data_IF_233697793513
#
_entry.id   IF_233697793513
#
_cell.length_a   1.000
_cell.length_b   1.000
_cell.length_c   1.000
_cell.angle_alpha   90.00
_cell.angle_beta   90.00
_cell.angle_gamma   90.00
#
_symmetry.space_group_name_H-M   'P 1'
#
loop_
_entity.id
_entity.type
_entity.pdbx_description
1 polymer ?
#
# COMPACT_ATOMS: atom_id res chain seq x y z
N UNK A 1 5.66 -9.25 8.11
CA UNK A 1 4.44 -8.00 8.18
C UNK A 1 3.62 -8.50 9.32
N UNK A 2 3.76 -7.65 10.58
CA UNK A 2 2.71 -7.74 11.74
C UNK A 2 1.21 -7.40 11.36
N UNK A 3 1.26 -6.25 10.47
CA UNK A 3 -1.00 -6.12 10.09
C UNK A 3 -1.11 -6.98 8.85
N UNK A 4 -0.34 -7.49 7.94
CA UNK A 4 -0.94 -8.78 7.57
C UNK A 4 -2.30 -9.31 7.56
N UNK A 5 -2.86 -9.65 6.87
CA UNK A 5 -4.25 -11.14 6.91
C UNK A 5 -3.55 -12.07 8.15
N UNK A 6 -4.56 -12.19 9.46
CA UNK A 6 -4.44 -13.61 10.10
C UNK A 6 -3.70 -13.27 10.96
N UNK A 7 -2.74 -12.17 11.35
CA UNK A 7 -1.92 -11.39 12.02
C UNK A 7 -2.12 -11.17 13.17
N UNK A 8 -1.98 -11.06 14.42
CA UNK A 8 -2.39 -10.52 15.79
C UNK A 8 -1.71 -8.67 15.65
N UNK A 9 -2.92 -7.58 15.84
CA UNK A 9 -2.02 -6.50 15.95
C UNK A 9 -0.91 -6.38 17.04
N UNK A 10 -0.18 -5.40 16.89
CA UNK A 10 1.01 -5.42 17.54
C UNK A 10 0.58 -4.65 19.37
N UNK A 11 0.80 -5.10 20.66
CA UNK A 11 0.14 -4.65 21.77
C UNK A 11 0.61 -3.29 21.66
N UNK A 12 0.05 -2.14 22.56
CA UNK A 12 0.24 -1.06 22.53
C UNK A 12 1.34 -1.56 23.84
N UNK A 13 1.59 -2.07 24.29
CA UNK A 13 3.27 -1.84 25.21
C UNK A 13 4.39 -2.12 24.40
N UNK A 14 4.21 -2.55 23.19
CA UNK A 14 5.47 -3.10 22.58
C UNK A 14 5.09 -2.06 21.39
N UNK A 15 5.41 -0.78 21.17
CA UNK A 15 5.45 0.06 19.94
C UNK A 15 6.88 -0.44 18.80
N UNK A 16 7.80 -1.66 19.14
CA UNK A 16 8.81 -1.83 18.16
C UNK A 16 8.73 -3.32 17.62
N UNK A 17 7.82 -2.74 16.07
CA UNK A 17 7.22 -3.59 15.23
C UNK A 17 7.94 -3.17 13.65
N UNK A 18 8.92 -2.70 13.55
CA UNK A 18 9.65 -2.45 12.64
C UNK A 18 9.90 -3.74 11.84
N UNK A 19 10.18 -3.92 10.74
CA UNK A 19 10.66 -5.22 10.19
C UNK A 19 10.91 -4.86 8.45
N UNK A 20 11.24 -3.71 8.33
CA UNK A 20 12.33 -3.33 7.34
C UNK A 20 13.23 -4.41 7.16
N UNK A 21 13.33 -5.13 5.91
CA UNK A 21 14.04 -6.00 5.41
C UNK A 21 15.74 -5.68 4.68
N UNK A 22 17.02 -6.53 5.22
CA UNK A 22 18.18 -6.36 4.69
C UNK A 22 17.76 -6.99 2.92
N UNK A 23 18.48 -6.30 1.70
CA UNK A 23 19.30 -5.03 1.59
C UNK A 23 18.62 -3.32 1.90
N UNK A 24 17.21 -3.34 2.05
CA UNK A 24 16.59 -1.95 1.82
C UNK A 24 16.44 -1.40 3.06
N UNK A 25 17.62 -1.95 4.01
CA UNK A 25 17.93 -0.79 5.61
C UNK A 25 19.24 -0.15 4.86
N UNK A 26 19.90 -0.58 3.83
CA UNK A 26 21.12 0.39 3.39
C UNK A 26 20.71 2.09 3.05
N UNK A 27 21.78 2.80 3.80
CA UNK A 27 21.70 4.03 3.86
C UNK A 27 21.31 4.96 2.32
N UNK A 28 22.33 4.10 1.32
CA UNK A 28 22.03 4.57 -0.23
C UNK A 28 21.07 4.19 -0.63
N UNK A 29 20.21 2.63 -0.39
CA UNK A 29 19.29 2.09 -1.33
C UNK A 29 18.13 2.93 -1.25
N UNK A 30 17.08 3.07 -2.13
CA UNK A 30 15.80 3.57 -1.85
C UNK A 30 14.78 2.26 -1.56
N UNK A 31 14.33 2.29 -0.51
CA UNK A 31 13.27 1.33 0.04
C UNK A 31 12.04 1.80 -0.27
N UNK A 32 11.13 1.14 -0.74
CA UNK A 32 10.05 0.97 -1.75
C UNK A 32 8.96 0.63 -0.59
N UNK A 33 7.92 1.71 0.15
CA UNK A 33 6.83 0.76 0.55
C UNK A 33 5.54 0.72 -0.82
N UNK A 34 4.38 -0.44 -0.51
CA UNK A 34 3.39 -0.28 -1.55
C UNK A 34 2.27 0.31 -0.86
N UNK A 35 1.22 0.92 -1.96
CA UNK A 35 0.63 1.83 -2.00
C UNK A 35 -0.41 1.01 -3.39
N UNK A 36 -2.00 0.66 -2.43
CA UNK A 36 -2.71 0.03 -3.21
C UNK A 36 -3.66 0.83 -4.51
N UNK A 37 -3.61 0.97 -5.59
CA UNK A 37 -4.15 1.17 -7.05
C UNK A 37 -5.33 2.12 -6.64
N UNK A 38 -5.72 2.98 -7.25
CA UNK A 38 -7.37 3.23 -7.27
C UNK A 38 -7.94 3.11 -7.97
N UNK A 39 -7.32 2.02 -8.72
CA UNK A 39 -8.21 1.16 -9.93
C UNK A 39 -7.56 -0.06 -10.29
N UNK A 40 -7.67 -0.91 -10.53
CA UNK A 40 -7.38 -2.66 -10.24
C UNK A 40 -7.75 -3.07 -12.25
N UNK A 41 -7.25 -3.17 -13.41
CA UNK A 41 -7.59 -3.89 -14.35
C UNK A 41 -7.79 -5.46 -14.19
N UNK A 42 -9.00 -6.34 -14.15
CA UNK A 42 -9.25 -6.93 -13.38
C UNK A 42 -9.80 -8.06 -14.80
N UNK A 43 -9.61 -9.03 -14.50
CA UNK A 43 -10.23 -10.22 -15.46
C UNK A 43 -11.95 -10.85 -14.71
N UNK A 44 -12.56 -10.83 -15.30
CA UNK A 44 -14.11 -10.91 -14.80
C UNK A 44 -14.39 -12.21 -15.32
N UNK A 45 -15.40 -12.98 -14.30
CA UNK A 45 -16.40 -13.85 -14.98
C UNK A 45 -17.40 -13.33 -15.06
N UNK A 46 -18.44 -13.84 -16.43
CA UNK A 46 -20.18 -13.15 -16.52
C UNK A 46 -21.01 -14.29 -15.89
N UNK A 47 -22.06 -13.80 -14.34
CA UNK A 47 -22.99 -14.55 -14.22
C UNK A 47 -24.37 -14.19 -15.34
N UNK A 48 -24.38 -15.03 -16.17
CA UNK A 48 -25.51 -15.10 -17.11
C UNK A 48 -26.91 -15.30 -16.76
N UNK A 49 -27.39 -14.19 -16.75
CA UNK A 49 -28.66 -13.51 -16.65
C UNK A 49 -28.70 -12.46 -15.40
N UNK A 50 -27.44 -12.05 -15.13
CA UNK A 50 -27.29 -10.69 -14.60
C UNK A 50 -26.95 -9.44 -15.99
N UNK A 51 -26.71 -9.66 -16.79
CA UNK A 51 -26.66 -8.90 -18.39
C UNK A 51 -27.52 -7.60 -17.86
N UNK A 52 -26.51 -6.28 -17.58
CA UNK A 52 -27.50 -5.53 -17.80
C UNK A 52 -28.13 -4.76 -16.17
N UNK A 53 -28.00 -5.47 -15.39
CA UNK A 53 -28.40 -5.33 -14.61
C UNK A 53 -27.31 -4.36 -13.29
N UNK A 54 -27.12 -3.37 -12.87
CA UNK A 54 -26.61 -2.56 -12.65
C UNK A 54 -26.35 -2.49 -10.80
N UNK A 55 -27.02 -3.07 -10.44
CA UNK A 55 -26.73 -3.59 -9.03
C UNK A 55 -25.72 -4.52 -8.67
N UNK A 56 -25.86 -5.51 -10.03
CA UNK A 56 -24.82 -6.69 -9.97
C UNK A 56 -23.73 -6.65 -11.01
N UNK A 57 -23.29 -5.43 -11.04
CA UNK A 57 -22.53 -4.95 -12.05
C UNK A 57 -22.18 -5.44 -13.11
N UNK A 58 -23.58 -5.14 -14.09
CA UNK A 58 -24.13 -5.71 -15.27
C UNK A 58 -23.99 -7.26 -15.66
N UNK A 59 -23.76 -8.21 -14.14
CA UNK A 59 -23.50 -9.10 -14.39
C UNK A 59 -21.70 -9.93 -14.16
N UNK A 60 -21.18 -9.00 -14.17
CA UNK A 60 -19.51 -9.27 -14.04
C UNK A 60 -19.11 -9.30 -12.89
N UNK A 61 -18.57 -10.61 -12.28
CA UNK A 61 -18.18 -10.74 -10.54
C UNK A 61 -16.45 -10.29 -11.66
N UNK A 62 -15.63 -9.77 -10.77
CA UNK A 62 -14.26 -9.70 -10.37
C UNK A 62 -13.89 -10.45 -9.62
N UNK A 63 -12.57 -11.50 -10.68
CA UNK A 63 -12.44 -12.78 -10.08
C UNK A 63 -10.62 -12.64 -10.55
N UNK A 64 -9.89 -13.33 -9.52
CA UNK A 64 -8.58 -14.00 -9.40
C UNK A 64 -8.28 -15.29 -9.93
N UNK A 65 -8.12 -15.52 -10.78
CA UNK A 65 -7.78 -16.85 -11.42
C UNK A 65 -6.44 -17.47 -10.90
N UNK A 66 -6.38 -19.13 -10.44
CA UNK A 66 -5.14 -19.62 -10.54
C UNK A 66 -4.74 -20.82 -11.65
N UNK A 67 -3.81 -20.83 -11.47
CA UNK A 67 -3.24 -21.77 -13.07
C UNK A 67 -3.76 -22.02 -14.20
N UNK A 68 -4.69 -23.05 -14.17
CA UNK A 68 -5.52 -23.20 -15.16
C UNK A 68 -6.78 -22.57 -15.54
N UNK A 69 -7.09 -22.37 -17.03
CA UNK A 69 -8.37 -21.57 -16.81
C UNK A 69 -9.29 -22.25 -17.10
N UNK A 70 -10.55 -21.97 -16.79
CA UNK A 70 -11.61 -22.47 -17.55
C UNK A 70 -11.91 -22.04 -19.18
N UNK A 71 -12.77 -23.19 -19.99
CA UNK A 71 -13.18 -23.20 -21.18
C UNK A 71 -13.78 -22.13 -21.30
N UNK A 72 -13.13 -20.66 -22.29
CA UNK A 72 -13.85 -19.62 -22.44
C UNK A 72 -15.38 -19.32 -23.23
N UNK A 73 -15.22 -21.01 -24.13
CA UNK A 73 -16.63 -21.31 -24.95
C UNK A 73 -18.11 -21.67 -24.06
N UNK A 74 -17.61 -22.17 -22.80
CA UNK A 74 -18.31 -23.37 -22.03
C UNK A 74 -18.94 -22.18 -20.81
N UNK A 75 -20.44 -22.52 -20.77
CA UNK A 75 -21.63 -22.09 -19.76
C UNK A 75 -21.64 -22.72 -18.80
N UNK A 76 -20.97 -22.90 -17.38
CA UNK A 76 -20.78 -23.88 -16.46
C UNK A 76 -22.51 -23.45 -15.46
N UNK A 77 -22.89 -25.24 -14.88
CA UNK A 77 -23.57 -24.63 -14.20
C UNK A 77 -23.25 -24.96 -12.82
N UNK A 78 -23.17 -25.06 -11.29
CA UNK A 78 -22.55 -24.44 -10.51
C UNK A 78 -23.60 -25.07 -9.57
N UNK A 79 -22.60 -25.09 -8.01
CA UNK A 79 -23.60 -26.29 -6.88
C UNK A 79 -22.74 -25.71 -5.67
N UNK A 80 -23.63 -25.00 -4.55
CA UNK A 80 -23.08 -24.64 -3.01
C UNK A 80 -22.48 -25.92 -2.76
N UNK A 81 -21.10 -25.86 -2.54
CA UNK A 81 -20.20 -26.50 -1.63
C UNK A 81 -20.01 -26.40 -0.22
N UNK A 82 -21.20 -25.45 0.34
CA UNK A 82 -20.70 -25.14 1.65
C UNK A 82 -19.24 -24.31 1.98
N UNK A 83 -18.72 -24.75 2.89
CA UNK A 83 -17.16 -24.91 3.59
C UNK A 83 -15.91 -25.93 2.41
N UNK A 84 -16.91 -26.69 1.68
CA UNK A 84 -15.53 -27.45 0.87
C UNK A 84 -15.55 -28.75 1.54
N UNK A 85 -16.20 -28.77 2.74
CA UNK A 85 -15.91 -30.61 3.71
C UNK A 85 -16.38 -31.83 2.81
N UNK A 86 -15.51 -32.75 3.16
CA UNK A 86 -16.63 -34.20 2.36
C UNK A 86 -18.20 -34.24 2.29
N UNK A 87 -18.34 -33.99 3.55
CA UNK A 87 -20.36 -33.85 3.50
C UNK A 87 -20.83 -33.21 2.86
N UNK A 88 -19.99 -31.41 2.10
CA UNK A 88 -20.71 -30.60 1.53
C UNK A 88 -21.05 -31.83 0.34
N UNK A 89 -20.13 -32.37 -0.33
CA UNK A 89 -20.53 -33.04 -1.70
C UNK A 89 -21.48 -34.27 -1.84
N UNK A 90 -22.09 -34.57 -0.70
CA UNK A 90 -22.48 -36.00 -0.46
C UNK A 90 -23.88 -35.54 -1.02
N UNK A 91 -24.68 -36.30 -2.06
CA UNK A 91 -26.08 -36.31 -2.44
C UNK A 91 -26.17 -35.18 -3.16
N UNK A 92 -24.93 -34.81 -3.56
CA UNK A 92 -25.08 -33.77 -4.75
C UNK A 92 -25.06 -34.35 -6.22
N UNK A 93 -25.33 -33.18 -7.36
CA UNK A 93 -25.26 -33.42 -8.49
C UNK A 93 -23.89 -32.32 -8.86
N UNK A 94 -22.70 -33.29 -8.67
CA UNK A 94 -21.43 -32.96 -8.97
C UNK A 94 -20.88 -32.78 -10.25
N UNK A 95 -21.02 -33.54 -11.38
CA UNK A 95 -19.76 -34.34 -12.30
C UNK A 95 -20.09 -32.88 -13.59
N UNK A 96 -19.45 -32.28 -13.80
CA UNK A 96 -19.57 -31.10 -14.67
C UNK A 96 -19.88 -30.07 -14.33
N UNK A 97 -20.15 -29.57 -13.09
CA UNK A 97 -20.27 -28.31 -12.25
C UNK A 97 -19.32 -28.03 -11.77
N UNK A 98 -19.69 -26.22 -11.30
CA UNK A 98 -18.57 -25.89 -10.42
C UNK A 98 -18.98 -26.11 -9.19
N UNK A 99 -18.28 -26.25 -7.98
CA UNK A 99 -17.88 -26.23 -7.39
C UNK A 99 -17.77 -24.87 -6.05
N UNK A 100 -19.14 -23.69 -5.62
CA UNK A 100 -18.79 -22.68 -4.94
C UNK A 100 -18.59 -22.82 -3.38
N UNK A 101 -17.39 -22.29 -3.10
CA UNK A 101 -17.26 -22.58 -1.82
C UNK A 101 -16.64 -21.66 -0.73
N UNK A 102 -17.18 -21.00 0.45
CA UNK A 102 -16.87 -20.30 1.15
C UNK A 102 -15.47 -20.51 2.07
N UNK A 103 -14.61 -19.21 2.36
CA UNK A 103 -13.62 -19.06 2.78
C UNK A 103 -14.23 -20.04 4.66
N UNK A 104 -13.28 -20.23 5.03
CA UNK A 104 -13.44 -20.71 6.73
C UNK A 104 -13.80 -21.93 6.81
N UNK A 105 -14.32 -22.55 7.56
CA UNK A 105 -14.51 -24.17 7.91
C UNK A 105 -13.59 -24.68 8.45
N UNK A 106 -12.61 -24.61 8.65
CA UNK A 106 -11.32 -25.25 9.65
C UNK A 106 -11.02 -25.74 8.70
N UNK A 107 -11.03 -25.58 7.43
CA UNK A 107 -10.07 -26.37 6.59
C UNK A 107 -9.50 -25.55 5.40
N UNK A 108 -8.21 -25.89 4.79
CA UNK A 108 -7.23 -24.61 4.24
C UNK A 108 -8.23 -24.76 2.90
N UNK A 109 -7.59 -23.83 1.75
CA UNK A 109 -8.11 -23.67 0.19
C UNK A 109 -7.74 -24.85 -0.68
N UNK A 110 -6.51 -25.43 -0.38
CA UNK A 110 -5.96 -26.62 -0.95
C UNK A 110 -6.47 -27.91 -1.00
N UNK A 111 -7.30 -28.08 0.83
CA UNK A 111 -7.96 -28.99 0.83
C UNK A 111 -9.47 -28.85 0.62
N UNK A 112 -9.88 -27.58 0.35
CA UNK A 112 -11.37 -27.56 -0.32
C UNK A 112 -11.27 -27.53 -2.06
N UNK A 113 -10.04 -27.58 -2.28
CA UNK A 113 -9.77 -27.56 -4.22
C UNK A 113 -9.95 -28.91 -4.20
N UNK A 114 -9.17 -29.87 -3.43
CA UNK A 114 -8.41 -31.34 -3.58
C UNK A 114 -10.34 -32.34 -3.30
N UNK A 115 -10.83 -31.58 -2.44
CA UNK A 115 -12.15 -32.10 -2.05
C UNK A 115 -13.10 -32.22 -3.36
N UNK A 116 -13.17 -31.20 -3.98
CA UNK A 116 -13.74 -30.35 -5.11
C UNK A 116 -13.55 -31.38 -6.52
N UNK A 117 -12.24 -31.81 -6.75
CA UNK A 117 -11.60 -32.83 -7.69
C UNK A 117 -12.18 -33.49 -7.70
N UNK A 118 -11.63 -34.13 -6.04
CA UNK A 118 -12.27 -35.62 -5.83
C UNK A 118 -13.83 -35.95 -5.89
N UNK A 119 -14.29 -35.37 -5.83
CA UNK A 119 -16.15 -35.25 -6.08
C UNK A 119 -16.25 -35.05 -7.04
N UNK A 120 -15.43 -34.70 -8.03
CA UNK A 120 -15.58 -34.65 -9.74
C UNK A 120 -15.80 -33.57 -10.47
N UNK A 121 -16.13 -32.40 -10.14
CA UNK A 121 -16.66 -31.03 -9.85
C UNK A 121 -15.78 -30.45 -11.47
N UNK A 122 -16.24 -29.70 -12.36
CA UNK A 122 -15.15 -29.37 -13.60
C UNK A 122 -14.24 -27.98 -12.90
N UNK A 123 -14.50 -27.20 -11.77
CA UNK A 123 -13.79 -26.54 -11.19
C UNK A 123 -14.06 -25.77 -9.85
N UNK A 124 -13.67 -24.90 -9.36
CA UNK A 124 -13.96 -24.08 -8.25
C UNK A 124 -14.24 -22.82 -8.23
N UNK A 125 -15.20 -22.40 -7.57
CA UNK A 125 -15.34 -20.71 -7.05
C UNK A 125 -14.98 -20.14 -5.63
N UNK A 126 -14.08 -19.99 -5.48
CA UNK A 126 -13.91 -19.71 -4.11
C UNK A 126 -14.24 -18.39 -3.61
N UNK A 127 -14.44 -17.79 -2.45
CA UNK A 127 -15.15 -16.74 -2.33
C UNK A 127 -15.11 -16.53 -0.73
N UNK A 128 -14.74 -15.00 -0.44
CA UNK A 128 -14.78 -14.30 0.72
C UNK A 128 -15.93 -14.67 2.18
N UNK A 129 -15.66 -14.26 3.45
CA UNK A 129 -16.02 -14.03 4.10
C UNK A 129 -17.17 -12.57 4.26
N UNK A 130 -18.45 -12.62 4.81
CA UNK A 130 -19.28 -11.03 4.81
C UNK A 130 -18.00 -10.17 5.79
N UNK A 131 -16.85 -10.75 6.54
CA UNK A 131 -16.13 -10.13 7.07
C UNK A 131 -14.91 -9.27 6.14
N UNK A 132 -14.63 -10.45 5.42
CA UNK A 132 -13.43 -9.90 4.59
C UNK A 132 -14.00 -8.98 3.39
N UNK A 133 -15.44 -9.10 2.90
CA UNK A 133 -16.04 -8.30 2.09
C UNK A 133 -15.43 -8.52 0.49
N UNK A 134 -15.21 -7.58 0.11
CA UNK A 134 -14.39 -7.86 -1.99
C UNK A 134 -13.03 -8.24 -2.04
N UNK A 135 -12.39 -7.97 -1.01
CA UNK A 135 -11.46 -8.01 -1.00
C UNK A 135 -11.13 -9.50 -1.68
N UNK A 136 -9.88 -9.46 -3.09
CA UNK A 136 -9.93 -10.88 -3.42
C UNK A 136 -8.01 -11.16 -3.01
N UNK A 137 -8.78 -12.30 -2.41
CA UNK A 137 -7.16 -13.06 -1.99
C UNK A 137 -6.48 -13.78 -2.98
N UNK A 138 -5.00 -13.50 -2.56
CA UNK A 138 -4.06 -14.60 -2.91
C UNK A 138 -3.74 -15.48 -2.60
N UNK A 139 -4.68 -16.81 -2.56
CA UNK A 139 -4.83 -18.04 -2.23
C UNK A 139 -3.61 -19.02 -2.25
N UNK A 140 -3.03 -19.46 -0.97
CA UNK A 140 -2.07 -20.81 -1.58
C UNK A 140 -2.42 -21.81 -1.32
N UNK A 141 -2.36 -22.85 -2.84
CA UNK A 141 -2.57 -23.82 -2.85
C UNK A 141 -1.85 -24.72 -3.22
N UNK A 142 -1.14 -25.25 -1.85
CA UNK A 142 0.42 -25.37 -1.76
C UNK A 142 -0.21 -27.21 -1.89
N UNK A 143 0.33 -28.12 -3.12
CA UNK A 143 -0.03 -29.39 -3.87
C UNK A 143 -0.77 -29.16 -4.81
N UNK A 144 -1.13 -28.09 -5.33
CA UNK A 144 -2.33 -27.73 -6.35
C UNK A 144 -1.87 -28.29 -7.53
N UNK A 145 -2.68 -29.00 -8.36
CA UNK A 145 -3.07 -29.57 -9.37
C UNK A 145 -3.42 -28.70 -10.53
N UNK A 146 -2.20 -28.38 -10.83
CA UNK A 146 -2.38 -27.38 -11.93
C UNK A 146 -3.26 -27.11 -13.21
N UNK A 147 -3.96 -28.56 -12.62
CA UNK A 147 -5.19 -29.04 -13.87
C UNK A 147 -6.48 -29.07 -13.71
N UNK A 148 -6.38 -28.17 -12.59
CA UNK A 148 -8.03 -27.83 -12.36
C UNK A 148 -8.06 -26.26 -12.02
N UNK A 149 -9.15 -25.78 -12.75
CA UNK A 149 -9.24 -24.48 -12.61
C UNK A 149 -10.43 -24.46 -11.13
N UNK A 150 -9.45 -22.80 -11.03
CA UNK A 150 -10.25 -22.21 -9.61
C UNK A 150 -10.04 -20.33 -9.85
N UNK A 151 -11.11 -20.08 -9.17
CA UNK A 151 -11.08 -18.94 -9.47
C UNK A 151 -11.32 -18.23 -7.79
N UNK A 152 -11.04 -17.22 -7.59
CA UNK A 152 -11.37 -16.07 -6.45
C UNK A 152 -12.20 -15.21 -6.15
N UNK A 153 -13.46 -15.16 -6.13
CA UNK A 153 -14.46 -13.72 -6.04
C UNK A 153 -14.48 -13.23 -4.16
N UNK A 154 -15.19 -12.00 -4.61
CA UNK A 154 -15.77 -11.31 -3.04
C UNK A 154 -16.83 -12.06 -2.64
N UNK A 155 -17.41 -10.92 -1.01
CA UNK A 155 -18.41 -12.52 -1.26
C UNK A 155 -19.37 -11.74 -1.74
N UNK A 156 -20.13 -10.68 -2.47
CA UNK A 156 -20.97 -10.64 -2.80
C UNK A 156 -21.43 -11.28 -4.08
N UNK A 157 -20.95 -11.57 -5.02
CA UNK A 157 -21.24 -12.42 -6.07
C UNK A 157 -20.91 -13.95 -5.71
N UNK A 158 -19.74 -14.26 -4.33
CA UNK A 158 -20.12 -15.43 -3.94
C UNK A 158 -20.92 -16.01 -3.31
N UNK A 159 -21.67 -14.95 -1.97
CA UNK A 159 -22.73 -15.02 -1.72
C UNK A 159 -24.33 -15.30 -2.32
N UNK A 160 -24.15 -14.56 -3.38
CA UNK A 160 -25.12 -14.91 -4.58
C UNK A 160 -25.48 -16.25 -5.13
N UNK A 161 -24.50 -16.88 -5.56
CA UNK A 161 -24.48 -18.02 -6.12
C UNK A 161 -24.42 -19.18 -5.47
N UNK A 162 -24.06 -18.93 -3.75
CA UNK A 162 -24.24 -19.77 -2.91
C UNK A 162 -25.83 -19.97 -2.43
N UNK A 163 -26.53 -18.60 -2.29
CA UNK A 163 -28.19 -18.51 -1.99
C UNK A 163 -28.90 -19.12 -3.18
N UNK A 164 -28.37 -19.57 -4.57
CA UNK A 164 -28.83 -19.42 -5.22
C UNK A 164 -28.12 -20.62 -6.73
N UNK A 165 -27.95 -21.64 -6.10
CA UNK A 165 -27.33 -22.79 -6.74
C UNK A 165 -28.35 -23.04 -7.73
N UNK A 166 -27.23 -22.95 -8.94
CA UNK A 166 -27.73 -23.48 -10.23
C UNK A 166 -28.85 -22.72 -11.30
N UNK A 167 -28.83 -21.72 -10.17
CA UNK A 167 -29.77 -20.91 -10.90
C UNK A 167 -29.40 -19.99 -12.49
N UNK A 168 -27.96 -19.91 -12.30
CA UNK A 168 -27.87 -18.88 -12.97
C UNK A 168 -26.31 -19.91 -14.02
N UNK A 169 -25.50 -19.22 -14.69
CA UNK A 169 -24.88 -19.99 -15.60
C UNK A 169 -23.24 -18.91 -15.65
N UNK A 170 -22.08 -19.50 -15.25
CA UNK A 170 -21.27 -19.08 -15.34
C UNK A 170 -20.28 -19.05 -16.59
N UNK A 171 -19.61 -17.90 -17.18
CA UNK A 171 -18.74 -17.76 -18.34
C UNK A 171 -17.48 -17.19 -17.78
N UNK A 172 -16.20 -17.96 -18.38
CA UNK A 172 -15.04 -17.30 -17.94
C UNK A 172 -14.21 -17.05 -19.62
N UNK A 173 -14.47 -16.11 -19.99
CA UNK A 173 -14.32 -15.51 -21.42
C UNK A 173 -12.79 -14.62 -21.12
N UNK A 174 -11.95 -14.56 -20.05
CA UNK A 174 -11.27 -13.44 -20.07
C UNK A 174 -10.81 -12.11 -20.06
N UNK A 175 -12.33 -11.73 -19.95
CA UNK A 175 -12.39 -10.55 -20.43
C UNK A 175 -11.83 -9.40 -18.91
N UNK A 176 -11.07 -8.46 -19.20
CA UNK A 176 -10.66 -7.81 -18.42
C UNK A 176 -11.22 -6.42 -18.50
N UNK A 177 -11.87 -5.65 -17.36
CA UNK A 177 -12.88 -4.94 -16.70
C UNK A 177 -11.82 -3.81 -15.77
N UNK A 178 -12.12 -2.47 -15.92
CA UNK A 178 -11.37 -1.43 -14.87
C UNK A 178 -12.16 -1.67 -13.82
N UNK A 179 -11.85 -1.79 -12.57
CA UNK A 179 -12.50 -1.72 -11.28
C UNK A 179 -12.04 -0.61 -10.68
N UNK A 180 -13.01 0.12 -9.35
CA UNK A 180 -12.26 0.55 -8.17
C UNK A 180 -11.81 -0.57 -7.51
N UNK A 181 -10.12 -0.01 -7.16
CA UNK A 181 -10.00 -0.98 -6.14
C UNK A 181 -10.58 -1.02 -4.35
N UNK A 182 -10.71 -2.10 -3.80
CA UNK A 182 -11.71 -1.85 -3.04
C UNK A 182 -11.03 -1.29 -1.70
N UNK A 183 -9.50 -1.38 -1.28
CA UNK A 183 -8.60 -0.52 -0.80
C UNK A 183 -8.07 0.39 -1.38
N UNK A 184 -8.93 1.30 -2.42
CA UNK A 184 -8.37 1.89 -3.41
C UNK A 184 -7.46 3.68 -2.30
N UNK A 185 -6.16 3.68 -2.99
CA UNK A 185 -5.34 4.62 -1.92
C UNK A 185 -4.74 4.51 -0.81
N UNK A 186 -4.85 3.43 -0.42
CA UNK A 186 -4.40 2.54 1.15
C UNK A 186 -3.07 1.83 0.73
N UNK A 187 -2.21 2.22 2.27
CA UNK A 187 -0.97 1.50 1.99
C UNK A 187 -1.54 0.30 2.12
N UNK A 188 -0.50 -0.72 1.38
CA UNK A 188 -0.92 -2.05 1.31
C UNK A 188 -0.76 -2.79 2.91
N UNK A 189 -1.59 -3.57 3.28
CA UNK A 189 -0.93 -4.57 4.59
C UNK A 189 0.20 -4.95 5.09
N UNK A 190 0.93 -5.43 3.86
CA UNK A 190 1.67 -6.51 3.61
C UNK A 190 3.33 -5.49 3.85
N UNK A 191 3.41 -3.68 3.23
CA UNK A 191 4.23 -3.18 3.41
C UNK A 191 4.93 -2.91 4.85
N UNK A 192 6.08 -3.45 4.21
CA UNK A 192 7.21 -3.50 5.80
C UNK A 192 7.24 -2.00 6.47
N UNK A 193 7.55 -2.42 7.63
CA UNK A 193 7.21 -0.72 8.63
C UNK A 193 8.86 -0.65 8.91
N UNK A 194 9.49 0.58 8.99
CA UNK A 194 10.56 1.11 9.65
C UNK A 194 10.07 1.68 10.88
N UNK A 195 11.07 1.73 11.56
CA UNK A 195 12.44 2.00 11.51
C UNK A 195 13.72 0.99 11.38
N UNK A 196 14.93 1.42 10.87
CA UNK A 196 15.62 0.12 10.84
C UNK A 196 16.13 -0.17 12.46
N UNK A 197 16.58 -1.20 13.13
CA UNK A 197 17.11 -1.65 14.42
C UNK A 197 18.23 -0.60 14.81
N UNK A 198 18.79 0.06 14.10
CA UNK A 198 19.42 1.50 14.82
C UNK A 198 19.15 2.18 14.66
N UNK A 199 17.78 2.79 14.84
CA UNK A 199 16.95 3.86 14.46
C UNK A 199 16.64 4.78 12.87
N UNK A 200 17.12 4.16 11.94
CA UNK A 200 17.50 4.61 10.50
C UNK A 200 16.23 4.85 10.00
N UNK A 201 15.74 6.25 9.49
CA UNK A 201 14.58 5.85 8.64
C UNK A 201 14.24 5.61 7.88
N UNK A 202 13.22 4.53 7.36
CA UNK A 202 12.96 3.81 6.22
C UNK A 202 11.37 3.38 6.33
N UNK A 203 10.72 2.78 5.79
CA UNK A 203 11.17 3.31 3.92
C UNK A 203 11.69 5.07 3.44
N UNK A 204 11.90 4.76 2.32
CA UNK A 204 12.31 6.03 1.77
C UNK A 204 11.21 6.32 0.74
N UNK A 205 10.33 6.03 -0.09
CA UNK A 205 9.21 6.08 -0.47
C UNK A 205 8.02 5.49 -1.02
N UNK A 206 6.85 5.46 -1.58
CA UNK A 206 6.16 4.42 -1.86
C UNK A 206 5.46 4.87 -3.18
N UNK A 207 5.36 3.67 -3.84
CA UNK A 207 5.11 3.57 -5.03
C UNK A 207 3.83 2.20 -5.22
N UNK A 208 2.85 2.43 -6.25
CA UNK A 208 1.86 1.21 -6.74
C UNK A 208 2.45 -0.24 -6.65
N UNK A 209 1.52 -0.91 -5.40
CA UNK A 209 2.56 -2.16 -5.18
C UNK A 209 1.22 -3.36 -4.99
N UNK A 210 0.13 -2.84 -4.77
CA UNK A 210 -1.17 -3.50 -4.78
C UNK A 210 -1.70 -3.91 -5.77
N UNK A 211 -2.41 -4.96 -6.46
CA UNK A 211 -2.84 -5.07 -7.65
C UNK A 211 -2.70 -4.68 -8.67
N UNK A 212 -1.26 -4.53 -9.06
CA UNK A 212 -0.51 -4.65 -10.16
C UNK A 212 -0.58 -5.38 -11.87
N UNK A 213 -1.10 -4.81 -12.42
CA UNK A 213 -1.29 -5.28 -13.74
C UNK A 213 -0.05 -5.45 -14.70
N UNK A 214 0.23 -6.40 -14.82
CA UNK A 214 1.64 -6.50 -15.63
C UNK A 214 1.99 -7.75 -16.20
N UNK A 215 3.20 -7.55 -17.22
CA UNK A 215 3.06 -8.78 -18.24
C UNK A 215 3.62 -10.04 -17.40
N UNK A 216 3.47 -11.37 -17.46
CA UNK A 216 4.15 -12.58 -17.02
C UNK A 216 4.69 -13.32 -18.23
N UNK A 217 5.20 -14.30 -17.71
CA UNK A 217 5.69 -15.10 -18.72
C UNK A 217 5.02 -15.90 -19.73
N UNK A 218 5.62 -16.32 -20.89
CA UNK A 218 5.06 -16.83 -22.11
C UNK A 218 3.96 -15.82 -23.10
N UNK A 219 3.64 -14.54 -22.38
CA UNK A 219 3.21 -13.99 -22.90
C UNK A 219 1.90 -13.38 -22.66
N UNK A 220 1.55 -13.45 -21.26
CA UNK A 220 0.29 -13.66 -20.49
C UNK A 220 0.48 -12.47 -19.69
N UNK A 221 -0.64 -12.03 -19.31
CA UNK A 221 -0.73 -10.88 -18.42
C UNK A 221 -1.24 -11.11 -17.39
N UNK A 222 -1.18 -10.27 -15.92
CA UNK A 222 -2.18 -10.60 -14.68
C UNK A 222 -1.61 -9.53 -13.75
N UNK A 223 -2.41 -9.81 -12.48
CA UNK A 223 -2.67 -9.04 -11.64
C UNK A 223 -1.70 -9.84 -10.41
N UNK A 224 -1.00 -8.95 -10.22
CA UNK A 224 0.48 -9.30 -8.68
C UNK A 224 0.40 -8.29 -7.62
N UNK A 225 0.67 -8.87 -6.43
CA UNK A 225 0.65 -7.70 -5.44
C UNK A 225 2.25 -8.01 -4.75
N UNK A 226 2.92 -6.95 -4.18
CA UNK A 226 4.04 -7.10 -3.21
C UNK A 226 4.64 -5.69 -3.36
N UNK A 227 5.91 -5.75 -2.46
CA UNK A 227 6.78 -4.54 -2.52
C UNK A 227 7.65 -4.73 -3.84
N UNK A 228 7.66 -6.16 -4.20
CA UNK A 228 8.36 -6.51 -5.34
C UNK A 228 7.79 -6.12 -6.84
N UNK A 229 6.40 -5.34 -7.08
CA UNK A 229 5.60 -4.82 -7.78
C UNK A 229 5.81 -3.21 -7.39
N UNK A 230 5.75 -2.60 -6.53
CA UNK A 230 6.43 -1.25 -5.84
C UNK A 230 7.82 -0.87 -6.94
N UNK A 231 8.53 -1.74 -6.26
CA UNK A 231 10.38 -1.38 -6.26
C UNK A 231 10.51 -0.97 -8.08
N UNK A 232 10.12 -1.67 -9.16
CA UNK A 232 10.47 -1.85 -10.11
C UNK A 232 9.48 -0.44 -10.72
N UNK A 233 8.87 0.27 -9.85
CA UNK A 233 8.03 1.47 -10.22
C UNK A 233 8.69 2.78 -10.22
N UNK A 234 9.76 2.52 -9.07
CA UNK A 234 10.84 3.81 -8.68
C UNK A 234 11.66 3.39 -9.26
N UNK A 235 12.32 2.33 -9.44
CA UNK A 235 13.38 1.69 -10.88
C UNK A 235 13.34 2.57 -12.24
N UNK A 236 12.10 2.57 -12.54
CA UNK A 236 11.60 3.21 -13.80
C UNK A 236 11.97 4.76 -13.26
N UNK A 237 11.04 4.96 -12.21
CA UNK A 237 10.68 6.72 -12.22
C UNK A 237 12.89 7.41 -12.19
N UNK A 238 13.56 6.18 -11.65
CA UNK A 238 14.63 7.04 -11.22
C UNK A 238 15.66 6.84 -12.88
N UNK A 239 15.13 5.86 -13.92
CA UNK A 239 15.70 5.77 -14.90
C UNK A 239 15.28 6.91 -16.36
N UNK A 240 13.68 7.58 -15.62
CA UNK A 240 13.44 8.74 -16.63
C UNK A 240 14.20 10.12 -16.05
N UNK A 241 13.98 10.19 -14.81
CA UNK A 241 15.24 11.26 -14.17
C UNK A 241 16.43 11.33 -14.48
N UNK A 242 17.03 9.93 -14.36
CA UNK A 242 18.38 10.04 -15.19
C UNK A 242 18.38 10.78 -16.65
N UNK A 243 17.71 10.05 -17.37
CA UNK A 243 17.02 10.81 -18.94
C UNK A 243 17.46 12.46 -19.00
N UNK A 244 16.15 12.97 -17.91
CA UNK A 244 16.20 14.30 -17.98
C UNK A 244 17.30 14.91 -17.12
N UNK A 245 17.90 14.47 -16.11
CA UNK A 245 19.17 15.02 -15.43
C UNK A 245 20.43 15.18 -16.32
N UNK A 246 20.68 14.08 -17.42
CA UNK A 246 21.48 14.39 -18.58
C UNK A 246 21.50 15.79 -19.18
N UNK A 247 20.09 16.21 -19.69
CA UNK A 247 20.25 17.31 -20.31
C UNK A 247 20.23 18.46 -18.98
N UNK A 248 19.36 18.53 -17.91
CA UNK A 248 19.23 19.92 -17.16
C UNK A 248 20.76 19.82 -16.47
N UNK A 249 21.45 18.83 -15.89
CA UNK A 249 22.64 19.29 -15.07
C UNK A 249 23.54 17.91 -15.78
N UNK A 250 24.25 18.41 -17.09
CA UNK A 250 24.92 17.53 -17.81
C UNK A 250 26.33 16.96 -16.84
N UNK A 251 26.98 17.87 -15.81
CA UNK A 251 27.80 17.47 -15.43
C UNK A 251 28.05 16.51 -14.05
N UNK A 252 26.43 16.46 -13.73
CA UNK A 252 26.16 15.57 -12.64
C UNK A 252 26.45 14.18 -12.80
N UNK A 253 27.11 13.33 -12.65
CA UNK A 253 27.45 11.93 -12.49
C UNK A 253 27.63 11.12 -11.22
N UNK A 254 27.31 9.66 -11.53
CA UNK A 254 27.82 8.97 -10.16
C UNK A 254 27.19 9.25 -8.88
N UNK A 255 27.83 9.37 -8.13
CA UNK A 255 27.20 9.32 -6.68
C UNK A 255 26.30 10.39 -6.25
N UNK A 256 26.59 11.75 -6.53
CA UNK A 256 26.27 12.92 -7.06
C UNK A 256 24.51 13.02 -7.54
N UNK A 257 24.61 12.71 -8.48
CA UNK A 257 23.76 12.35 -9.12
C UNK A 257 22.46 11.88 -8.88
N UNK A 258 23.22 10.17 -8.03
CA UNK A 258 21.98 9.49 -7.40
C UNK A 258 21.43 9.93 -5.86
N UNK A 259 22.32 10.63 -5.44
CA UNK A 259 21.56 11.77 -4.28
C UNK A 259 20.50 12.56 -4.52
N UNK A 260 21.16 13.32 -5.62
CA UNK A 260 20.27 14.60 -6.22
C UNK A 260 18.55 14.21 -6.86
N UNK A 261 18.57 12.41 -7.18
CA UNK A 261 17.33 12.04 -7.33
C UNK A 261 17.06 11.58 -6.43
N UNK A 262 17.59 11.14 -5.35
CA UNK A 262 16.78 10.43 -4.03
C UNK A 262 15.90 11.50 -3.46
N UNK A 263 17.10 12.91 -3.21
CA UNK A 263 16.65 13.83 -2.54
C UNK A 263 15.08 14.37 -3.11
N UNK A 264 15.13 15.02 -4.79
CA UNK A 264 13.82 15.02 -5.26
C UNK A 264 12.75 14.03 -5.11
N UNK A 265 13.02 12.44 -5.10
CA UNK A 265 11.80 12.04 -5.41
C UNK A 265 11.18 12.17 -3.73
N UNK A 266 12.39 11.92 -2.97
CA UNK A 266 11.61 12.30 -1.54
C UNK A 266 10.91 13.23 -1.48
N UNK A 267 11.37 14.41 -1.58
CA UNK A 267 11.44 15.89 -1.26
C UNK A 267 9.56 16.17 -1.77
N UNK A 268 9.22 15.63 -3.68
CA UNK A 268 8.49 16.11 -4.06
C UNK A 268 7.33 15.24 -3.84
N UNK A 269 7.57 13.90 -3.06
CA UNK A 269 6.62 12.23 -2.56
C UNK A 269 5.16 13.43 -2.15
N UNK A 270 4.55 12.55 -2.27
CA UNK A 270 2.98 13.08 -1.71
C UNK A 270 2.70 12.28 -0.49
N UNK A 271 2.42 12.78 0.56
CA UNK A 271 2.54 11.88 2.12
C UNK A 271 0.77 11.34 1.60
N UNK A 272 0.82 9.85 1.49
CA UNK A 272 -0.39 9.65 1.58
C UNK A 272 -1.56 9.81 2.96
N UNK A 273 -2.50 10.65 2.69
CA UNK A 273 -3.97 11.05 3.96
C UNK A 273 -4.70 10.39 3.83
N UNK A 274 -4.79 9.68 5.65
CA UNK A 274 -6.06 8.87 5.39
C UNK A 274 -7.65 9.57 6.33
N UNK A 275 -8.07 9.58 5.33
CA UNK A 275 -9.67 10.59 4.93
C UNK A 275 -10.60 10.08 6.38
N UNK A 276 -10.71 9.14 6.58
CA UNK A 276 -10.91 8.31 8.14
C UNK A 276 -10.80 9.39 9.42
N UNK A 277 -9.26 8.97 9.56
CA UNK A 277 -8.61 9.37 10.88
C UNK A 277 -8.56 10.98 10.68
N UNK A 278 -8.45 11.52 9.47
CA UNK A 278 -7.78 13.30 9.26
C UNK A 278 -6.32 12.93 9.71
N UNK A 279 -5.60 11.96 9.18
CA UNK A 279 -4.18 12.64 9.69
C UNK A 279 -3.56 11.47 8.09
N UNK A 280 -2.20 12.15 8.25
CA UNK A 280 -1.21 11.23 7.49
C UNK A 280 -0.93 9.80 7.80
N UNK A 281 -0.89 9.09 7.03
CA UNK A 281 -0.56 7.85 7.04
C UNK A 281 1.12 7.96 8.21
N UNK A 282 1.59 6.82 8.57
CA UNK A 282 2.96 7.12 9.59
C UNK A 282 4.01 7.22 8.39
N UNK A 283 4.93 7.92 8.67
CA UNK A 283 6.26 8.17 7.84
C UNK A 283 6.71 6.65 7.64
N UNK A 284 7.21 6.04 9.02
CA UNK A 284 7.49 4.79 9.27
C UNK A 284 6.60 3.76 8.25
N UNK A 285 5.71 3.93 7.93
CA UNK A 285 4.97 3.12 6.56
C UNK A 285 4.97 3.25 5.13
N UNK A 286 5.18 4.20 4.99
CA UNK A 286 4.80 5.02 3.77
C UNK A 286 6.22 5.84 3.28
N UNK A 287 7.31 6.15 4.20
CA UNK A 287 8.57 7.30 3.81
C UNK A 287 8.02 8.39 3.68
N UNK A 288 8.28 9.13 2.51
CA UNK A 288 8.30 10.55 2.22
C UNK A 288 6.87 10.44 1.56
N UNK A 289 6.39 9.52 0.88
CA UNK A 289 4.99 9.74 0.51
C UNK A 289 4.98 8.56 -0.99
N UNK A 290 3.85 9.01 -1.69
CA UNK A 290 4.16 8.22 -2.86
C UNK A 290 4.76 9.48 -3.98
N UNK A 291 5.89 8.46 -4.98
CA UNK A 291 6.57 9.43 -5.90
C UNK A 291 5.69 9.95 -6.78
N UNK A 292 5.93 11.30 -7.20
CA UNK A 292 5.31 12.20 -8.62
C UNK A 292 6.75 12.09 -9.17
N UNK A 293 6.69 11.44 -10.49
CA UNK A 293 8.19 11.85 -11.62
C UNK A 293 8.18 12.80 -12.14
N UNK A 294 6.97 13.17 -12.34
CA UNK A 294 6.94 14.42 -12.98
C UNK A 294 7.81 15.79 -11.98
N UNK A 295 6.79 15.68 -10.71
CA UNK A 295 7.32 17.26 -9.81
C UNK A 295 9.08 16.65 -9.62
N UNK A 296 9.38 15.34 -9.48
CA UNK A 296 10.59 14.95 -9.29
C UNK A 296 12.01 15.27 -10.35
N UNK A 297 11.25 14.69 -11.46
CA UNK A 297 12.29 15.12 -12.37
C UNK A 297 12.26 16.52 -13.32
N UNK A 298 11.22 17.41 -12.91
CA UNK A 298 11.27 19.10 -13.11
C UNK A 298 11.68 19.97 -11.59
N UNK A 299 11.22 19.45 -11.02
CA UNK A 299 11.56 20.37 -9.61
C UNK A 299 13.07 20.92 -9.42
N UNK A 300 12.94 21.61 -8.60
CA UNK A 300 14.01 22.62 -8.61
C UNK A 300 14.58 22.68 -6.97
N UNK A 301 13.63 22.38 -6.18
CA UNK A 301 13.62 22.25 -4.76
C UNK A 301 13.76 21.20 -3.77
N UNK A 302 14.35 21.06 -3.41
CA UNK A 302 14.52 19.80 -2.03
C UNK A 302 14.82 19.88 -0.86
N UNK A 303 14.87 19.31 0.24
CA UNK A 303 14.74 19.41 1.81
C UNK A 303 15.62 18.14 2.23
N UNK A 304 16.74 18.36 2.93
CA UNK A 304 17.14 17.32 3.86
C UNK A 304 17.29 18.13 5.03
N UNK A 305 17.94 16.83 5.97
CA UNK A 305 18.45 17.48 7.38
C UNK A 305 19.73 17.68 7.41
N UNK A 306 20.41 17.96 9.01
CA UNK A 306 21.50 18.30 8.32
C UNK A 306 22.89 17.33 8.20
N UNK A 307 22.16 16.14 8.11
CA UNK A 307 23.43 14.67 7.86
C UNK A 307 23.31 14.87 6.13
N UNK A 308 22.32 15.59 5.87
CA UNK A 308 22.16 15.21 4.02
C UNK A 308 21.05 14.19 3.47
N UNK A 309 20.06 13.82 4.26
CA UNK A 309 19.46 12.78 4.23
C UNK A 309 18.10 13.47 3.91
N UNK A 310 17.14 13.08 3.00
CA UNK A 310 15.55 13.27 2.65
C UNK A 310 14.77 12.75 3.60
N UNK A 311 15.46 12.84 4.90
CA UNK A 311 14.55 12.12 6.47
C UNK A 311 15.10 12.56 7.59
N UNK A 312 14.48 12.84 8.57
CA UNK A 312 14.77 12.99 10.06
C UNK A 312 14.89 11.42 10.52
N UNK A 313 16.11 11.21 11.22
CA UNK A 313 15.69 10.79 12.21
C UNK A 313 16.44 10.82 13.39
N UNK A 314 15.79 10.95 14.65
CA UNK A 314 15.95 11.83 15.55
C UNK A 314 16.34 10.62 16.75
N UNK A 315 16.09 9.51 16.58
CA UNK A 315 16.71 8.25 17.61
C UNK A 315 15.99 8.81 18.80
N UNK A 316 16.04 8.60 20.49
CA UNK A 316 15.25 9.03 21.17
C UNK A 316 15.25 10.65 21.38
N UNK A 317 13.77 10.88 21.91
CA UNK A 317 13.43 12.42 21.78
C UNK A 317 12.73 12.44 23.55
N UNK A 318 12.69 13.62 23.78
CA UNK A 318 11.94 14.16 24.83
C UNK A 318 10.98 14.48 24.83
N UNK A 319 9.70 15.33 25.35
CA UNK A 319 8.10 15.98 25.36
C UNK A 319 8.59 16.84 24.11
N UNK A 320 9.49 17.58 23.54
CA UNK A 320 9.91 18.91 23.35
C UNK A 320 11.12 18.44 22.67
N UNK A 321 11.07 18.53 21.70
CA UNK A 321 12.44 18.40 20.87
C UNK A 321 12.66 19.38 19.23
N UNK A 322 13.58 19.36 18.91
CA UNK A 322 14.28 20.63 18.03
C UNK A 322 14.75 19.97 16.82
N UNK A 323 14.60 19.99 15.60
CA UNK A 323 15.72 19.84 14.53
C UNK A 323 15.49 20.85 13.74
N UNK A 324 16.89 20.83 12.88
CA UNK A 324 16.56 21.62 11.41
C UNK A 324 16.16 20.94 10.42
N UNK A 325 15.86 21.58 8.94
CA UNK A 325 15.52 20.94 7.91
C UNK A 325 16.65 22.11 7.05
N UNK A 326 16.94 22.04 5.73
CA UNK A 326 18.01 22.52 4.82
C UNK A 326 16.98 22.79 3.28
N UNK A 327 16.46 23.58 3.33
CA UNK A 327 15.73 23.96 1.93
C UNK A 327 16.82 24.12 0.74
N UNK A 328 17.49 23.25 -0.34
CA UNK A 328 18.35 23.35 -1.39
C UNK A 328 17.36 24.02 -2.63
N UNK A 329 17.35 25.26 -3.78
CA UNK A 329 16.93 25.83 -4.42
C UNK A 329 18.08 25.86 -5.98
N UNK A 330 17.56 24.66 -6.43
CA UNK A 330 18.39 24.36 -7.73
C UNK A 330 17.88 25.67 -8.74
N UNK A 331 17.20 26.66 -9.09
CA UNK A 331 16.44 27.57 -9.82
C UNK A 331 17.41 28.83 -9.53
N UNK A 332 17.55 29.58 -11.08
CA UNK A 332 18.38 30.80 -10.78
C UNK A 332 17.75 32.27 -10.03
N UNK A 333 16.29 31.60 -8.98
CA UNK A 333 15.08 32.94 -8.57
C UNK A 333 15.19 32.54 -7.39
N UNK A 334 15.08 33.01 -6.49
CA UNK A 334 15.11 33.06 -4.88
C UNK A 334 13.46 32.33 -4.85
N UNK A 335 13.67 31.56 -3.71
CA UNK A 335 11.82 30.97 -3.71
C UNK A 335 11.51 31.73 -2.09
N UNK A 336 10.20 32.20 -2.43
CA UNK A 336 9.51 32.49 -1.12
C UNK A 336 8.48 30.88 -0.35
N UNK A 337 8.82 30.60 0.63
CA UNK A 337 8.23 29.59 0.89
C UNK A 337 7.07 29.54 2.27
N UNK A 338 6.28 29.15 2.92
CA UNK A 338 5.42 29.25 3.90
C UNK A 338 5.55 27.66 4.33
N UNK A 339 5.38 27.19 5.35
CA UNK A 339 5.81 25.62 5.58
C UNK A 339 4.29 25.50 7.26
N UNK A 340 4.11 23.88 7.01
CA UNK A 340 3.45 23.57 8.36
C UNK A 340 4.24 22.01 8.61
N UNK A 341 3.94 21.86 9.80
CA UNK A 341 4.72 20.75 10.66
C UNK A 341 3.56 20.45 11.01
N UNK A 342 3.54 18.72 11.09
CA UNK A 342 2.53 17.70 11.21
C UNK A 342 3.11 16.81 12.09
N UNK A 343 2.70 16.41 13.61
CA UNK A 343 2.71 15.78 15.07
C UNK A 343 1.93 14.56 14.80
N UNK A 344 2.13 13.62 14.68
CA UNK A 344 1.34 12.42 14.39
C UNK A 344 1.97 11.35 15.46
N UNK A 345 1.26 10.26 16.37
CA UNK A 345 1.71 8.95 16.66
C UNK A 345 0.92 7.53 16.37
N UNK A 346 1.20 6.92 16.85
CA UNK A 346 0.80 5.50 16.44
C UNK A 346 -1.06 5.68 16.80
N UNK A 347 -2.00 4.69 16.35
CA UNK A 347 -3.07 4.80 16.63
C UNK A 347 -3.16 3.24 17.63
N UNK A 348 -3.89 3.86 18.58
CA UNK A 348 -4.14 2.75 19.51
C UNK A 348 -5.63 2.37 19.46
N UNK A 349 -6.17 0.91 19.68
CA UNK A 349 -7.48 0.90 20.00
C UNK A 349 -6.99 -0.77 20.78
N UNK A 350 -8.17 -0.86 21.86
CA UNK A 350 -8.22 -1.77 22.46
C UNK A 350 -7.52 -2.40 23.48
N UNK A 351 -6.08 -1.56 23.33
CA UNK A 351 -4.67 -1.68 24.07
C UNK A 351 -3.69 -2.63 22.66
N UNK A 352 -4.11 -2.45 21.82
CA UNK A 352 -3.39 -2.71 20.41
C UNK A 352 -2.78 -1.42 19.22
N UNK A 353 -2.01 -1.61 18.50
CA UNK A 353 -1.63 -0.78 17.54
C UNK A 353 -2.33 -0.53 16.46
N UNK A 354 -2.97 0.20 15.80
CA UNK A 354 -3.89 0.22 14.64
C UNK A 354 -3.42 0.80 13.26
N UNK A 355 -3.34 0.48 12.22
CA UNK A 355 -3.05 0.59 11.28
C UNK A 355 -3.42 2.08 10.81
N UNK A 356 -4.38 3.06 11.38
CA UNK A 356 -5.00 3.97 11.73
C UNK A 356 -4.25 4.92 12.15
N UNK A 357 -3.40 6.25 11.67
CA UNK A 357 -2.85 7.16 12.06
C UNK A 357 -3.52 8.24 12.87
N UNK A 358 -2.78 8.88 13.69
CA UNK A 358 -3.16 9.59 14.75
C UNK A 358 -2.66 11.03 15.00
N UNK A 359 -3.16 11.85 14.38
CA UNK A 359 -2.73 13.38 14.64
C UNK A 359 -2.43 13.80 15.90
N UNK A 360 -1.74 14.21 16.15
CA UNK A 360 -1.65 15.26 18.13
C UNK A 360 -1.70 16.43 17.14
N UNK A 361 -1.23 17.55 16.31
CA UNK A 361 -1.22 18.68 16.22
C UNK A 361 -0.70 19.23 14.82
N UNK A 362 -0.77 20.17 14.70
CA UNK A 362 -0.47 20.82 13.05
C UNK A 362 0.16 22.34 13.55
N UNK A 363 1.00 23.01 13.59
CA UNK A 363 1.63 23.88 13.68
C UNK A 363 2.12 24.56 12.15
N UNK A 364 1.78 25.78 12.20
CA UNK A 364 1.96 26.96 11.25
C UNK A 364 3.38 27.82 11.45
N UNK A 365 4.47 27.62 10.48
CA UNK A 365 5.46 27.74 10.38
C UNK A 365 6.36 29.16 10.99
N UNK A 366 5.14 30.15 11.08
CA UNK A 366 5.48 32.11 11.37
C UNK A 366 5.83 32.58 10.03
N UNK A 367 6.97 32.91 9.92
CA UNK A 367 7.50 33.86 8.73
C UNK A 367 7.51 33.35 7.77
N UNK A 368 7.23 33.97 6.64
CA UNK A 368 7.78 33.25 5.07
C UNK A 368 9.43 32.80 4.99
N UNK A 369 9.35 32.05 4.61
CA UNK A 369 10.98 31.54 4.43
C UNK A 369 11.57 32.07 2.67
N UNK A 370 12.65 32.52 2.81
CA UNK A 370 13.22 32.89 1.68
C UNK A 370 14.73 31.83 1.30
N UNK A 371 14.56 31.43 0.16
CA UNK A 371 15.69 30.66 0.12
C UNK A 371 16.30 31.07 -1.16
N UNK A 372 17.69 31.74 -1.37
CA UNK A 372 18.38 32.21 -2.22
C UNK A 372 18.26 31.66 -3.47
N UNK A 373 18.46 32.53 -4.40
CA UNK A 373 18.65 31.50 -5.88
C UNK A 373 20.46 30.51 -5.75
N UNK A 374 20.17 29.41 -6.59
CA UNK A 374 21.12 28.20 -6.33
C UNK A 374 21.70 28.31 -4.69
N UNK A 375 21.31 28.25 -3.96
CA UNK A 375 21.86 28.75 -2.62
C UNK A 375 20.76 27.62 -1.72
N UNK A 376 20.88 27.57 -0.39
CA UNK A 376 20.54 27.29 0.82
C UNK A 376 19.81 28.18 1.75
N UNK A 377 19.31 27.21 2.55
CA UNK A 377 18.11 27.80 3.63
C UNK A 377 17.70 26.60 5.04
N UNK A 378 18.59 26.98 6.19
CA UNK A 378 18.42 25.98 7.54
C UNK A 378 17.01 26.24 8.00
N UNK A 379 15.92 25.89 8.43
CA UNK A 379 14.87 26.20 9.22
C UNK A 379 14.89 25.26 10.19
N UNK A 380 14.71 25.82 11.41
CA UNK A 380 14.87 25.17 12.79
C UNK A 380 13.14 24.98 12.90
N UNK A 381 12.77 23.45 13.48
CA UNK A 381 11.35 22.95 13.90
C UNK A 381 11.70 22.81 15.16
N UNK A 382 10.56 22.90 16.09
CA UNK A 382 10.31 23.21 17.30
C UNK A 382 9.16 21.99 17.27
N UNK A 383 8.74 20.87 18.00
CA UNK A 383 7.91 19.83 18.55
C UNK A 383 7.65 19.87 19.84
N UNK A 384 6.17 20.43 20.27
CA UNK A 384 6.16 20.29 21.65
C UNK A 384 4.81 19.30 21.84
N UNK A 385 5.28 17.98 22.17
CA UNK A 385 4.08 16.71 22.80
C UNK A 385 3.77 17.09 23.50
N UNK A 386 4.15 17.84 25.00
CA UNK A 386 3.74 18.09 26.32
C UNK A 386 2.52 17.49 27.05
N UNK A 387 1.17 18.11 26.03
CA UNK A 387 0.13 18.20 26.00
C UNK A 387 -0.45 16.57 26.42
N UNK A 388 0.59 15.77 25.64
CA UNK A 388 -0.08 14.85 25.36
C UNK A 388 0.45 13.51 26.54
N UNK A 389 1.44 14.19 26.71
CA UNK A 389 1.97 13.15 27.61
C UNK A 389 1.45 12.22 28.53
N UNK A 390 0.54 12.54 29.32
CA UNK A 390 0.05 11.56 30.28
C UNK A 390 -1.18 10.32 29.59
N UNK A 391 -1.41 11.16 28.43
CA UNK A 391 -2.47 10.19 27.76
C UNK A 391 -1.34 9.37 26.54
N UNK A 392 -0.47 9.35 26.10
CA UNK A 392 0.20 8.43 25.34
C UNK A 392 0.42 7.44 26.24
N UNK A 393 1.73 7.97 27.48
CA UNK A 393 2.09 6.88 28.38
C UNK A 393 1.26 6.10 29.25
N UNK A 394 0.04 6.54 28.85
CA UNK A 394 -1.33 5.43 29.96
C UNK A 394 -1.27 4.68 28.55
N UNK A 395 -1.25 4.46 27.42
CA UNK A 395 -2.04 3.61 26.35
C UNK A 395 -0.20 3.03 25.64
N UNK A 396 1.04 3.60 25.88
CA UNK A 396 1.75 3.04 25.35
C UNK A 396 2.87 3.30 26.25
N UNK A 397 2.89 2.64 27.72
CA UNK A 397 3.08 2.60 28.93
C UNK A 397 5.60 2.27 28.47
N UNK A 398 5.97 1.51 27.57
CA UNK A 398 6.93 1.34 27.23
C UNK A 398 7.52 1.91 26.12
N UNK A 399 6.87 3.30 25.57
CA UNK A 399 7.40 4.08 24.64
C UNK A 399 6.44 4.55 23.40
N UNK A 400 6.72 5.63 22.89
CA UNK A 400 6.06 5.70 21.37
C UNK A 400 6.62 6.68 20.69
N UNK A 401 6.17 6.47 19.28
CA UNK A 401 6.57 7.32 18.41
C UNK A 401 6.29 8.79 18.24
N UNK A 402 6.98 9.56 17.99
CA UNK A 402 6.52 10.95 17.66
C UNK A 402 7.31 11.55 16.18
N UNK A 403 6.44 11.81 15.31
CA UNK A 403 6.59 11.50 13.85
C UNK A 403 5.60 12.39 13.21
N UNK A 404 6.14 12.72 12.05
CA UNK A 404 5.22 13.39 11.14
C UNK A 404 6.13 14.16 9.79
N UNK A 405 5.52 15.00 8.95
CA UNK A 405 5.91 15.49 8.05
C UNK A 405 6.14 17.19 8.74
N UNK A 406 7.07 17.86 7.81
CA UNK A 406 7.47 19.28 7.32
C UNK A 406 7.09 19.19 6.06
N UNK A 407 6.42 20.11 5.59
CA UNK A 407 5.68 20.62 4.33
C UNK A 407 5.93 21.93 4.54
N UNK A 408 6.26 22.09 2.93
CA UNK A 408 6.62 23.66 2.19
C UNK A 408 5.62 23.86 1.16
N UNK A 409 5.17 24.74 1.01
CA UNK A 409 3.89 25.95 0.22
C UNK A 409 4.65 27.13 -0.66
N UNK A 410 3.96 27.08 -1.69
CA UNK A 410 4.18 28.45 -1.89
C UNK A 410 3.23 29.63 -1.56
N UNK A 411 3.57 30.81 -1.11
CA UNK A 411 2.57 31.61 0.10
C UNK A 411 1.36 32.00 -0.80
N UNK A 412 1.11 31.56 -2.25
CA UNK A 412 0.18 32.20 -2.80
C UNK A 412 -0.74 30.79 -3.20
N UNK A 413 -0.51 29.51 -2.74
CA UNK A 413 -1.04 28.29 -3.40
C UNK A 413 -0.71 27.10 -1.78
N UNK A 414 -1.38 27.35 -0.34
CA UNK A 414 -1.19 26.57 0.38
C UNK A 414 -1.98 25.08 0.77
N UNK A 415 -2.18 24.80 -0.49
CA UNK A 415 -3.05 23.58 -0.30
C UNK A 415 -2.42 22.37 -1.50
N UNK A 416 -1.36 22.90 -2.06
CA UNK A 416 -0.37 21.83 -2.60
C UNK A 416 1.16 22.13 -2.49
N UNK A 417 1.53 21.17 -1.36
CA UNK A 417 3.24 21.24 -1.24
C UNK A 417 3.87 20.75 -2.51
N UNK A 418 4.86 22.22 -2.41
CA UNK A 418 5.93 22.32 -3.34
C UNK A 418 7.14 21.00 -3.10
N UNK A 419 7.59 21.04 -1.40
CA UNK A 419 8.60 20.21 -0.95
C UNK A 419 7.80 19.51 -0.01
N UNK A 420 8.62 18.51 0.63
CA UNK A 420 8.28 17.93 2.40
C UNK A 420 9.51 17.12 2.44
N UNK A 421 9.82 16.74 4.42
CA UNK A 421 10.33 15.84 4.23
C UNK A 421 9.77 14.93 5.56
N UNK A 422 9.84 13.93 5.83
CA UNK A 422 9.65 13.27 6.97
C UNK A 422 10.44 13.14 7.86
N UNK A 423 10.12 12.86 9.14
CA UNK A 423 10.93 12.77 10.83
C UNK A 423 10.15 11.95 11.29
N UNK A 424 11.14 11.25 12.10
CA UNK A 424 10.39 9.92 13.51
C UNK A 424 11.70 10.30 14.65
N UNK A 425 10.97 10.38 15.33
CA UNK A 425 11.45 10.15 17.62
C UNK A 425 10.94 9.37 17.99
N UNK A 426 11.43 8.68 18.56
CA UNK A 426 10.97 7.91 19.77
C UNK A 426 11.29 8.33 21.32
N UNK A 427 9.87 8.26 21.41
CA UNK A 427 9.97 8.52 23.15
C UNK A 427 9.66 7.37 24.11
N UNK A 428 10.80 6.63 24.72
CA UNK A 428 10.55 5.87 25.41
C UNK A 428 11.88 5.38 26.62
#
# INVERSE_FOLDING_TARGET
>A
NVFGNGQSKPSASNPDYGLIGTPSVTPDSIAVAAINNSVMNTEVMTVVGLEGNEEWDNGEATIRPFAKRFNPKTEYSYFNAGYGLENDFKNQDVKGKIAVMMRGGGNTFADKVAAAKKAGAAGAVLYNTKEGGEELLNVALNNYDSDFPVVFVGYKFGNLLATYPDYYKLKFTGHFSKRPHPQANQLADFTSWGVTGDGLFKPDVTAPGGDVYSSFNNGTYGLDSGTSMASPHVAGAVSLMKQVFQERYPDLQGEELQKLIKHLLMSTAIPNYNNETKAFTSPRQQGAGVIDVSKAAFGDLYVTGDNDYGSISLGNVQDTFKFNVVLHNLSDQPKELVYKSYLNTDGVENGQITLKPRQLSESNGGETVVVPAKGEKSVTITVDATQFRNELEGQMPNGYYLEGFVRFFDPKDTNTAVAGIPYVGFKG
#
